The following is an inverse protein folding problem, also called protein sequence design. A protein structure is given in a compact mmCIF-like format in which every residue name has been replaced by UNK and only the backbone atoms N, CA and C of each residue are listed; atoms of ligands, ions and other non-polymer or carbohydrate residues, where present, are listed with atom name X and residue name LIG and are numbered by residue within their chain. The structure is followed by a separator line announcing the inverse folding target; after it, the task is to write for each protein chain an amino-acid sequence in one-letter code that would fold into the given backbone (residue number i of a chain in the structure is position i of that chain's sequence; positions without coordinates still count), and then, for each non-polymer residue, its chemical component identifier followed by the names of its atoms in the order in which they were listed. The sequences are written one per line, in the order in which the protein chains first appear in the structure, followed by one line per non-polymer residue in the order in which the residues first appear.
data_IF_783103683105
#
_entry.id   IF_783103683105
#
_cell.length_a   1.000
_cell.length_b   1.000
_cell.length_c   1.000
_cell.angle_alpha   90.00
_cell.angle_beta   90.00
_cell.angle_gamma   90.00
#
_symmetry.space_group_name_H-M   'P 1'
#
loop_
_entity.id
_entity.type
_entity.pdbx_description
1 polymer ?
#
# COMPACT_ATOMS: atom_id res chain seq x y z
N UNK A 1 -37.34 12.53 13.14
CA UNK A 1 -37.06 13.39 11.36
C UNK A 1 -35.87 13.84 11.39
N UNK A 2 -34.93 14.26 10.79
CA UNK A 2 -33.74 14.82 10.40
C UNK A 2 -32.88 14.88 11.75
N UNK A 3 -31.15 14.38 11.63
CA UNK A 3 -30.48 14.49 10.56
C UNK A 3 -29.47 15.81 10.14
N UNK A 4 -28.01 15.62 10.07
CA UNK A 4 -27.51 14.62 10.47
C UNK A 4 -25.78 14.90 10.56
N UNK A 5 -24.85 14.29 11.20
CA UNK A 5 -23.55 14.45 11.21
C UNK A 5 -23.40 13.73 10.60
N UNK A 6 -23.61 13.71 8.96
CA UNK A 6 -22.42 13.49 8.38
C UNK A 6 -21.39 13.60 8.07
N UNK A 7 -20.21 13.47 8.97
CA UNK A 7 -18.73 13.09 8.94
C UNK A 7 -18.64 12.89 7.05
N UNK A 8 -17.95 14.01 6.66
CA UNK A 8 -18.04 13.70 5.37
C UNK A 8 -15.99 13.24 5.01
N UNK A 9 -17.09 11.63 5.18
CA UNK A 9 -15.99 11.00 5.03
C UNK A 9 -15.68 10.98 3.47
N UNK A 10 -14.67 11.66 2.90
CA UNK A 10 -13.92 11.58 1.34
C UNK A 10 -14.14 10.20 1.18
N UNK A 11 -15.19 9.88 0.06
CA UNK A 11 -15.92 8.93 -0.40
C UNK A 11 -14.60 8.47 -1.00
N UNK A 12 -14.20 6.97 -0.38
CA UNK A 12 -12.97 6.56 -0.09
C UNK A 12 -12.26 6.02 -1.12
N UNK A 13 -11.19 7.30 -1.47
CA UNK A 13 -10.43 7.26 -3.15
C UNK A 13 -10.60 5.50 -3.33
N UNK A 14 -11.22 5.39 -4.70
CA UNK A 14 -12.05 4.08 -5.53
C UNK A 14 -10.83 2.96 -5.06
N UNK A 15 -11.23 2.29 -3.91
CA UNK A 15 -10.38 1.27 -3.72
C UNK A 15 -8.65 1.72 -3.70
N UNK A 16 -8.36 2.59 -2.77
CA UNK A 16 -6.72 3.10 -2.78
C UNK A 16 -5.93 1.24 -2.44
N UNK A 17 -5.46 1.02 -3.78
CA UNK A 17 -4.51 -0.21 -4.08
C UNK A 17 -3.05 0.33 -3.29
N UNK A 18 -3.25 0.19 -1.95
CA UNK A 18 -1.95 0.38 -1.31
C UNK A 18 -0.78 -0.44 -1.36
N UNK A 19 0.12 -0.10 -2.64
CA UNK A 19 1.33 -1.06 -2.21
C UNK A 19 2.05 -0.84 -1.38
N UNK A 20 3.02 -1.68 -0.77
CA UNK A 20 3.60 -1.32 0.52
C UNK A 20 5.13 -2.18 0.25
N UNK A 21 6.46 -1.06 -0.31
CA UNK A 21 7.07 -1.73 -0.31
C UNK A 21 8.08 -1.43 0.98
N UNK A 22 9.23 -2.53 0.79
CA UNK A 22 10.16 -2.93 1.47
C UNK A 22 11.50 -2.31 0.79
N UNK A 23 12.90 -1.62 1.92
CA UNK A 23 13.72 -1.31 0.63
C UNK A 23 14.98 -1.76 1.92
N UNK A 24 16.00 -1.95 1.10
CA UNK A 24 17.30 -2.44 1.61
C UNK A 24 18.27 -0.82 1.80
N UNK A 25 19.39 -1.27 3.06
CA UNK A 25 20.11 -0.45 3.04
C UNK A 25 20.34 1.05 2.23
N UNK A 26 20.32 0.03 0.92
CA UNK A 26 21.40 0.52 -0.55
C UNK A 26 20.07 1.40 -0.57
N UNK A 27 18.59 1.29 -0.34
CA UNK A 27 17.57 2.08 -1.06
C UNK A 27 17.06 1.03 -2.43
N UNK A 28 17.23 -0.15 -2.11
CA UNK A 28 16.57 -0.85 -2.98
C UNK A 28 15.49 -1.45 -3.14
N UNK A 29 14.70 -1.94 -3.81
CA UNK A 29 13.10 -2.64 -3.32
C UNK A 29 13.77 -3.96 -2.87
N UNK A 30 14.16 -4.59 -1.66
CA UNK A 30 13.45 -6.07 -1.19
C UNK A 30 12.13 -6.98 -1.16
N UNK A 31 10.70 -5.92 -0.84
CA UNK A 31 9.46 -6.41 -1.26
C UNK A 31 8.58 -5.60 -1.67
N UNK A 32 7.89 -6.02 -2.36
CA UNK A 32 6.56 -5.24 -2.98
C UNK A 32 4.85 -6.28 -2.47
N UNK A 33 4.54 -5.84 -1.45
CA UNK A 33 3.12 -6.31 -0.94
C UNK A 33 2.25 -5.30 -1.78
N UNK A 34 1.47 -6.33 -2.53
CA UNK A 34 0.15 -6.03 -3.74
C UNK A 34 -1.23 -5.95 -2.69
N UNK A 35 -1.76 -5.38 -2.80
CA UNK A 35 -3.24 -5.07 -2.26
C UNK A 35 -4.06 -6.49 -1.97
N UNK A 36 -3.80 -7.42 -3.18
CA UNK A 36 -4.43 -8.38 -2.96
C UNK A 36 -3.83 -9.31 -2.42
N UNK A 37 -2.91 -9.45 -1.70
CA UNK A 37 -2.34 -9.62 -0.56
C UNK A 37 -0.96 -10.91 -1.64
N UNK A 38 -0.57 -10.71 -2.85
CA UNK A 38 0.48 -11.48 -3.44
C UNK A 38 1.73 -10.89 -2.54
N UNK A 39 2.80 -11.39 -2.56
CA UNK A 39 4.34 -10.70 -2.13
C UNK A 39 4.75 -10.89 -3.51
N UNK A 40 6.23 -9.93 -3.29
CA UNK A 40 7.05 -10.28 -4.76
C UNK A 40 8.32 -9.97 -3.88
N UNK A 41 9.07 -10.94 -3.87
CA UNK A 41 10.45 -10.64 -2.73
C UNK A 41 11.75 -10.53 -4.21
N UNK A 42 12.38 -9.61 -3.61
CA UNK A 42 13.75 -9.19 -4.75
C UNK A 42 14.76 -9.97 -3.77
N UNK A 43 15.75 -10.29 -4.34
CA UNK A 43 17.53 -10.88 -3.75
C UNK A 43 18.20 -10.26 -4.56
N UNK A 44 18.76 -8.97 -4.66
CA UNK A 44 19.85 -8.71 -5.16
C UNK A 44 21.63 -9.32 -4.46
N UNK A 45 22.13 -10.40 -5.53
CA UNK A 45 23.07 -10.97 -5.34
C UNK A 45 24.27 -9.46 -5.78
N UNK A 46 25.00 -9.50 -4.26
CA UNK A 46 26.00 -8.26 -4.43
C UNK A 46 27.18 -9.31 -4.87
N UNK A 47 27.01 -9.29 -6.77
CA UNK A 47 28.41 -9.39 -7.31
C UNK A 47 29.44 -8.59 -7.31
#
# INVERSE_FOLDING_TARGET
MAGGLAALALRAPARAQSLQYTYDVFGRVTSVTYPNGNVTTYTYDNA
#
